data_IF_469813163719
#
_entry.id   IF_469813163719
#
_cell.length_a   1.000
_cell.length_b   1.000
_cell.length_c   1.000
_cell.angle_alpha   90.00
_cell.angle_beta   90.00
_cell.angle_gamma   90.00
#
_symmetry.space_group_name_H-M   'P 1'
#
loop_
_entity.id
_entity.type
_entity.pdbx_description
1 polymer ?
#
# COMPACT_ATOMS: atom_id res chain seq x y z
N UNK A 1 4.43 -2.52 16.71
CA UNK A 1 5.58 -1.56 16.58
C UNK A 1 7.29 -1.81 17.25
N UNK A 2 7.79 -2.11 17.89
CA UNK A 2 8.97 -1.99 18.31
C UNK A 2 10.14 -2.89 17.62
N UNK A 3 10.00 -3.97 16.92
CA UNK A 3 10.53 -4.85 15.79
C UNK A 3 9.95 -4.78 14.86
N UNK A 4 8.91 -4.52 14.10
CA UNK A 4 8.10 -4.59 13.01
C UNK A 4 8.23 -3.17 12.11
N UNK A 5 8.63 -2.30 13.03
CA UNK A 5 9.36 -0.53 12.47
C UNK A 5 10.81 -0.20 12.90
N UNK A 6 11.13 0.88 12.03
CA UNK A 6 12.61 0.73 12.02
C UNK A 6 12.30 2.76 13.74
N UNK A 7 11.43 2.53 13.91
CA UNK A 7 11.41 3.50 14.88
C UNK A 7 11.23 2.84 16.14
N UNK A 8 10.01 1.88 16.15
CA UNK A 8 9.79 1.51 17.64
C UNK A 8 10.45 1.50 18.41
N UNK A 9 12.14 -0.09 18.09
CA UNK A 9 12.97 -0.33 18.98
C UNK A 9 13.59 0.41 19.59
N UNK A 10 14.01 2.02 18.53
CA UNK A 10 14.50 2.86 19.73
C UNK A 10 14.15 3.62 20.29
N UNK A 11 12.78 3.53 19.98
CA UNK A 11 11.86 4.68 21.36
C UNK A 11 11.31 3.17 22.42
N UNK A 12 11.10 2.51 22.34
CA UNK A 12 11.32 1.31 23.39
C UNK A 12 12.41 1.43 24.39
N UNK A 13 13.37 1.17 23.73
CA UNK A 13 14.83 1.23 24.59
C UNK A 13 14.87 2.95 25.14
N UNK A 14 14.35 3.98 24.97
CA UNK A 14 14.84 5.07 25.41
C UNK A 14 13.61 5.42 26.41
N UNK A 15 12.31 4.41 26.11
CA UNK A 15 11.31 4.21 27.48
C UNK A 15 12.18 3.99 28.58
N UNK A 16 12.25 2.68 28.56
CA UNK A 16 13.27 1.58 29.40
C UNK A 16 14.53 2.58 30.46
N UNK A 17 14.70 3.40 29.32
CA UNK A 17 16.00 4.22 30.16
C UNK A 17 15.65 5.35 31.21
N UNK A 18 14.83 5.68 30.50
CA UNK A 18 13.60 6.74 31.15
C UNK A 18 13.43 6.50 32.48
N UNK A 19 12.85 5.32 32.79
CA UNK A 19 12.41 4.40 33.89
C UNK A 19 13.13 3.33 34.80
N UNK A 20 13.76 4.28 35.86
CA UNK A 20 14.26 3.48 37.01
C UNK A 20 13.68 2.54 37.42
N UNK A 21 14.66 1.44 37.05
CA UNK A 21 14.11 0.05 37.91
C UNK A 21 13.29 0.02 38.84
N UNK A 22 13.61 0.78 40.18
CA UNK A 22 12.83 0.84 41.58
C UNK A 22 11.77 1.23 41.13
N UNK A 23 11.14 2.23 40.32
CA UNK A 23 10.16 3.13 40.32
C UNK A 23 8.51 1.84 39.94
N UNK A 24 8.02 2.57 40.93
CA UNK A 24 6.69 2.30 41.41
C UNK A 24 5.84 2.10 40.01
N UNK A 25 4.82 1.08 40.05
CA UNK A 25 3.99 1.06 38.34
C UNK A 25 4.92 1.09 37.30
N UNK A 26 6.26 0.82 37.22
CA UNK A 26 7.67 0.57 36.11
C UNK A 26 6.56 0.30 34.79
N UNK A 27 6.46 -0.47 34.82
CA UNK A 27 5.44 -1.07 33.59
C UNK A 27 4.45 0.16 32.90
N UNK A 28 3.61 0.26 33.70
CA UNK A 28 2.35 0.95 32.86
C UNK A 28 3.28 2.71 31.96
N UNK A 29 4.42 3.16 33.71
CA UNK A 29 5.15 4.15 33.37
C UNK A 29 5.98 4.35 31.46
N UNK A 30 6.35 3.33 31.32
CA UNK A 30 7.20 2.52 30.65
C UNK A 30 5.92 2.47 29.31
N UNK A 31 5.29 1.94 29.24
CA UNK A 31 4.21 2.19 28.30
C UNK A 31 3.93 3.32 27.98
N UNK A 32 3.28 3.98 28.78
CA UNK A 32 2.72 5.55 28.95
C UNK A 32 4.12 6.41 27.89
N UNK A 33 5.15 6.40 28.21
CA UNK A 33 6.01 6.77 28.20
C UNK A 33 6.66 6.71 26.71
N UNK A 34 6.45 5.28 26.52
CA UNK A 34 6.74 4.84 24.85
C UNK A 34 5.71 5.08 24.03
N UNK A 35 4.56 5.10 24.39
CA UNK A 35 3.02 5.66 23.26
C UNK A 35 3.17 7.38 23.35
N UNK A 36 3.66 7.86 24.00
CA UNK A 36 3.68 9.34 23.99
C UNK A 36 5.45 9.57 23.18
N UNK A 37 6.34 9.20 23.26
CA UNK A 37 7.09 9.56 22.65
C UNK A 37 7.06 9.11 20.97
N UNK A 38 6.60 7.52 20.72
CA UNK A 38 6.72 6.84 19.70
C UNK A 38 5.26 7.71 18.35
N UNK A 39 4.21 8.16 19.18
CA UNK A 39 3.69 9.56 18.48
C UNK A 39 4.49 10.60 18.28
N UNK A 40 4.91 11.00 19.33
CA UNK A 40 5.97 11.89 18.94
C UNK A 40 6.56 12.37 17.60
N UNK A 41 7.55 11.13 17.58
CA UNK A 41 8.69 10.49 16.85
C UNK A 41 7.76 10.03 15.37
N UNK A 42 6.64 9.61 15.53
CA UNK A 42 6.05 8.99 13.81
C UNK A 42 5.40 10.49 13.28
N UNK A 43 4.59 11.49 14.29
CA UNK A 43 3.74 12.51 13.90
C UNK A 43 4.72 13.76 13.63
N UNK A 44 5.81 14.26 14.72
CA UNK A 44 6.20 15.16 14.06
C UNK A 44 7.79 14.95 14.16
N UNK A 45 8.32 14.27 14.66
CA UNK A 45 10.16 14.03 14.26
C UNK A 45 10.32 13.19 13.00
N UNK A 46 9.37 12.24 12.76
CA UNK A 46 10.00 11.05 11.64
C UNK A 46 9.95 11.90 10.38
N UNK A 47 8.72 12.76 10.23
CA UNK A 47 8.60 13.61 8.42
C UNK A 47 9.62 14.45 8.57
N UNK A 48 10.08 15.34 9.01
CA UNK A 48 10.80 16.22 9.51
C UNK A 48 12.29 15.36 9.19
N UNK A 49 12.79 14.39 9.60
CA UNK A 49 14.37 14.21 9.57
C UNK A 49 14.47 13.06 8.64
N UNK A 50 13.32 12.03 7.81
CA UNK A 50 13.28 11.84 6.79
C UNK A 50 13.52 11.64 5.37
N UNK A 51 13.46 12.79 4.87
CA UNK A 51 13.70 13.64 4.01
C UNK A 51 15.37 13.75 3.27
N UNK A 52 16.11 13.94 4.88
CA UNK A 52 17.56 13.59 5.44
C UNK A 52 17.77 12.16 4.36
N UNK A 53 16.71 11.15 4.63
CA UNK A 53 17.20 9.78 4.43
C UNK A 53 16.83 9.04 2.71
N UNK A 54 16.34 10.50 2.06
CA UNK A 54 15.81 10.37 0.67
C UNK A 54 14.24 9.88 0.76
N UNK A 55 13.93 10.42 1.40
CA UNK A 55 12.33 9.66 2.03
C UNK A 55 11.24 10.88 2.47
N UNK A 56 10.22 10.56 1.40
CA UNK A 56 9.03 11.68 2.35
C UNK A 56 7.52 11.47 2.85
N UNK A 57 7.01 11.32 3.71
CA UNK A 57 5.94 10.95 3.75
C UNK A 57 4.85 11.35 2.46
N UNK A 58 4.08 10.38 2.38
CA UNK A 58 2.76 11.08 1.19
C UNK A 58 2.05 11.77 1.73
N UNK A 59 2.39 12.82 0.63
CA UNK A 59 1.57 13.81 1.28
C UNK A 59 -0.04 13.71 0.44
N UNK A 60 -0.65 13.51 1.15
CA UNK A 60 -2.29 13.17 1.46
C UNK A 60 -3.41 14.94 0.76
N UNK A 61 -4.15 14.27 0.30
CA UNK A 61 -4.72 15.52 -0.85
C UNK A 61 -6.33 15.15 -0.28
N UNK A 62 -6.90 16.30 -0.84
CA UNK A 62 -8.33 16.03 -1.22
C UNK A 62 -8.71 14.77 -2.47
N UNK A 63 -7.87 14.78 -2.79
CA UNK A 63 -7.67 13.71 -3.94
C UNK A 63 -6.58 12.42 -4.10
N UNK A 64 -6.27 12.29 -2.91
CA UNK A 64 -5.22 10.90 -2.56
C UNK A 64 -5.52 10.76 -0.96
N UNK A 65 -5.72 9.68 -0.78
CA UNK A 65 -5.97 9.30 0.81
C UNK A 65 -5.36 7.44 0.90
N UNK A 66 -4.88 7.76 2.28
CA UNK A 66 -4.48 6.26 2.65
C UNK A 66 -5.83 5.37 2.96
N UNK A 67 -5.49 4.23 2.58
CA UNK A 67 -6.87 3.07 2.77
C UNK A 67 -6.99 2.80 4.34
N UNK A 68 -6.27 2.92 5.09
CA UNK A 68 -5.68 2.45 6.55
C UNK A 68 -4.97 3.89 7.50
N UNK A 69 -5.51 4.15 8.67
CA UNK A 69 -4.33 5.18 9.52
C UNK A 69 -3.52 4.11 9.80
N UNK A 70 -3.34 2.93 9.78
CA UNK A 70 -2.04 1.89 10.01
C UNK A 70 -1.07 2.42 9.40
N UNK A 71 -1.32 2.61 8.22
CA UNK A 71 0.27 2.45 7.08
C UNK A 71 0.60 3.87 8.00
N UNK A 72 0.02 4.76 8.17
CA UNK A 72 0.69 5.78 9.00
C UNK A 72 1.50 5.73 10.33
N UNK A 73 0.56 5.64 11.15
CA UNK A 73 0.77 4.62 12.68
C UNK A 73 2.10 3.76 12.65
N UNK A 74 2.30 2.73 11.56
CA UNK A 74 3.27 2.19 11.57
C UNK A 74 4.79 2.79 10.68
N UNK A 75 4.40 4.00 10.15
CA UNK A 75 5.54 4.45 9.07
C UNK A 75 5.62 3.94 8.12
N UNK A 76 4.58 3.23 7.74
CA UNK A 76 4.94 2.82 5.97
C UNK A 76 4.33 3.41 4.92
N UNK A 77 3.69 4.68 4.84
CA UNK A 77 3.68 5.95 3.91
C UNK A 77 4.77 6.38 3.94
N UNK A 78 5.87 6.11 3.57
CA UNK A 78 7.64 7.15 2.25
C UNK A 78 7.65 6.18 1.83
N UNK A 79 7.73 7.03 0.77
CA UNK A 79 8.27 7.03 -0.55
C UNK A 79 9.66 7.86 -1.17
N UNK A 80 10.06 7.82 -2.09
CA UNK A 80 10.99 8.87 -2.54
C UNK A 80 10.28 9.59 -3.31
N UNK A 81 11.23 10.91 -3.20
CA UNK A 81 10.13 12.61 -3.67
C UNK A 81 9.87 12.54 -5.11
N UNK A 82 10.63 11.78 -6.23
CA UNK A 82 9.68 11.75 -7.20
C UNK A 82 9.09 10.61 -7.39
N UNK A 83 8.27 9.47 -6.59
CA UNK A 83 7.10 9.10 -6.48
C UNK A 83 6.40 9.71 -6.06
N UNK A 84 6.78 10.84 -4.70
CA UNK A 84 5.72 11.27 -4.31
C UNK A 84 4.82 12.55 -5.27
N UNK A 85 5.55 13.04 -5.88
CA UNK A 85 5.13 13.96 -7.02
C UNK A 85 4.76 13.11 -8.25
N UNK A 86 4.99 11.75 -8.62
CA UNK A 86 4.00 11.01 -9.72
C UNK A 86 2.54 10.63 -9.27
N UNK A 87 2.58 10.40 -7.78
CA UNK A 87 1.15 9.87 -6.85
C UNK A 87 0.45 11.25 -7.11
N UNK A 88 0.42 12.39 -6.89
CA UNK A 88 -0.14 13.90 -6.39
C UNK A 88 -0.99 13.99 -8.27
N UNK A 89 0.20 14.08 -9.00
CA UNK A 89 -0.21 13.90 -10.44
C UNK A 89 -1.03 13.02 -10.78
N UNK A 90 -1.07 11.96 -10.63
CA UNK A 90 -1.77 10.94 -11.13
C UNK A 90 -3.12 11.07 -10.51
N UNK A 91 -3.15 11.23 -8.88
CA UNK A 91 -4.50 11.52 -8.38
C UNK A 91 -5.18 12.49 -8.42
N UNK A 92 -4.50 14.10 -9.02
CA UNK A 92 -5.33 14.99 -9.66
C UNK A 92 -6.17 14.45 -10.91
N UNK A 93 -5.10 14.29 -11.70
CA UNK A 93 -5.64 13.88 -13.28
C UNK A 93 -6.72 12.80 -13.43
N UNK A 94 -6.93 11.92 -11.96
CA UNK A 94 -7.83 10.62 -12.12
C UNK A 94 -8.94 11.47 -11.73
N UNK A 95 -8.91 12.34 -10.31
CA UNK A 95 -10.14 13.21 -10.12
C UNK A 95 -11.10 13.71 -11.54
N UNK A 96 -9.61 14.64 -11.98
CA UNK A 96 -10.43 15.66 -13.55
C UNK A 96 -11.16 14.46 -14.12
N UNK A 97 -10.90 13.42 -14.19
CA UNK A 97 -11.64 12.41 -15.42
C UNK A 97 -12.40 11.46 -14.69
N UNK A 98 -13.19 11.54 -13.08
CA UNK A 98 -13.89 11.18 -12.35
C UNK A 98 -14.14 11.82 -11.06
N UNK A 99 -14.90 12.85 -11.38
CA UNK A 99 -15.05 13.54 -10.13
C UNK A 99 -15.21 13.65 -9.12
N UNK A 100 -14.80 13.21 -7.96
CA UNK A 100 -15.05 12.73 -6.74
C UNK A 100 -14.71 12.06 -6.42
N UNK A 101 -14.12 11.39 -7.17
CA UNK A 101 -13.28 10.01 -7.36
C UNK A 101 -11.88 10.03 -6.54
N UNK A 102 -11.55 9.37 -5.36
CA UNK A 102 -10.01 9.68 -5.01
C UNK A 102 -9.13 8.29 -5.04
N UNK A 103 -8.23 9.19 -5.12
CA UNK A 103 -7.07 7.67 -5.26
C UNK A 103 -6.91 6.78 -3.78
N UNK A 104 -6.67 5.76 -3.63
CA UNK A 104 -6.78 5.30 -2.08
C UNK A 104 -5.17 4.39 -2.47
N UNK A 105 -4.56 4.83 -1.74
CA UNK A 105 -3.20 4.06 -1.46
C UNK A 105 -2.53 3.12 -0.24
N UNK A 106 -2.34 2.34 -0.17
CA UNK A 106 -2.07 0.96 0.37
C UNK A 106 -0.68 1.20 1.21
N UNK A 107 -0.07 0.20 1.14
CA UNK A 107 1.41 0.16 1.54
C UNK A 107 2.38 0.26 0.48
N UNK A 108 3.41 1.53 1.65
CA UNK A 108 4.35 1.93 0.33
C UNK A 108 5.97 0.98 1.38
N UNK A 109 6.74 2.75 2.39
CA UNK A 109 8.09 2.06 2.87
C UNK A 109 8.39 2.88 4.05
N UNK A 110 9.03 2.30 4.86
CA UNK A 110 9.28 2.73 5.90
C UNK A 110 10.64 4.30 5.51
N UNK A 111 10.74 4.96 6.89
CA UNK A 111 11.77 6.34 6.55
C UNK A 111 13.03 6.41 6.27
N UNK A 112 13.72 5.10 7.16
CA UNK A 112 15.05 5.40 6.70
C UNK A 112 15.74 4.74 6.26
N UNK A 113 15.63 3.53 6.59
CA UNK A 113 17.05 2.62 6.26
C UNK A 113 16.26 1.80 4.75
N UNK A 114 16.98 1.41 3.95
CA UNK A 114 16.83 0.30 2.70
C UNK A 114 16.81 -0.93 3.34
N UNK A 115 15.99 -1.90 2.70
CA UNK A 115 15.96 -3.44 2.71
C UNK A 115 15.53 -3.67 4.19
N UNK A 116 15.41 -2.94 4.79
CA UNK A 116 14.20 -3.32 6.44
C UNK A 116 13.31 -4.55 6.11
N UNK A 117 13.23 -5.15 7.00
CA UNK A 117 11.86 -6.14 6.21
C UNK A 117 10.60 -5.48 6.79
N UNK A 118 9.84 -5.74 5.45
CA UNK A 118 8.49 -4.95 5.48
C UNK A 118 7.32 -6.30 5.03
N UNK A 119 7.29 -7.13 6.24
CA UNK A 119 6.31 -8.06 6.35
C UNK A 119 4.91 -7.53 6.06
N UNK A 120 4.18 -8.15 5.03
CA UNK A 120 4.26 -9.23 3.79
C UNK A 120 5.10 -8.45 2.65
N UNK A 121 5.13 -7.34 2.42
CA UNK A 121 5.27 -6.94 1.16
C UNK A 121 7.26 -6.47 0.94
N UNK A 122 8.03 -7.41 1.62
CA UNK A 122 9.05 -7.55 1.04
C UNK A 122 10.28 -6.67 0.55
N UNK A 123 8.96 -6.75 -1.37
CA UNK A 123 10.05 -5.87 -2.28
C UNK A 123 10.06 -4.17 -2.28
N UNK A 124 9.08 -3.86 -1.63
CA UNK A 124 9.02 -1.85 -0.53
C UNK A 124 10.14 -2.00 0.23
N UNK A 125 10.93 -2.13 0.03
CA UNK A 125 12.22 -1.77 0.56
C UNK A 125 13.52 -0.57 0.52
N UNK A 126 12.97 0.49 -0.67
CA UNK A 126 13.58 1.44 -1.50
C UNK A 126 13.19 2.41 -1.90
N UNK A 127 12.05 2.95 -1.08
CA UNK A 127 10.59 3.56 -1.63
C UNK A 127 10.62 4.13 -2.81
N UNK A 128 10.54 2.81 -4.04
CA UNK A 128 10.57 3.38 -5.12
C UNK A 128 9.02 2.79 -5.34
N UNK A 129 8.25 2.14 -4.59
CA UNK A 129 7.59 1.10 -4.73
C UNK A 129 6.02 2.12 -4.22
N UNK A 130 4.60 1.40 -4.22
CA UNK A 130 3.41 1.59 -3.64
C UNK A 130 2.59 0.78 -4.34
N UNK A 131 1.36 0.68 -3.77
CA UNK A 131 0.12 -0.50 -3.71
C UNK A 131 -0.98 0.80 -3.42
N UNK A 132 -1.77 0.40 -4.84
CA UNK A 132 -3.01 1.02 -4.77
C UNK A 132 -4.40 0.54 -4.77
N UNK A 133 -5.48 0.91 -4.43
CA UNK A 133 -6.21 0.39 -4.34
C UNK A 133 -7.00 -0.10 -5.75
N UNK A 134 -7.38 -1.14 -6.52
CA UNK A 134 -8.55 -0.94 -7.68
C UNK A 134 -9.64 -0.15 -7.32
N UNK A 135 -10.43 0.32 -8.76
CA UNK A 135 -11.76 1.00 -8.71
C UNK A 135 -12.94 0.12 -8.84
N UNK A 136 -13.33 0.43 -8.19
CA UNK A 136 -14.78 -0.12 -8.02
C UNK A 136 -16.21 0.64 -8.09
N UNK A 137 -17.41 0.44 -8.77
CA UNK A 137 -18.59 0.94 -9.02
C UNK A 137 -20.10 0.57 -8.25
N UNK A 138 -20.91 1.40 -8.03
CA UNK A 138 -22.02 0.41 -7.03
C UNK A 138 -22.57 -0.02 -7.99
N UNK A 139 -24.42 -0.84 -7.79
CA UNK A 139 -24.86 -1.14 -8.49
C UNK A 139 -25.56 -0.46 -9.82
N UNK A 140 -25.59 0.95 -9.84
CA UNK A 140 -25.95 1.92 -10.33
C UNK A 140 -24.81 2.57 -11.53
N UNK A 141 -23.72 1.84 -11.56
CA UNK A 141 -22.52 2.02 -12.84
C UNK A 141 -21.85 3.17 -11.94
N UNK A 142 -22.27 3.96 -10.61
CA UNK A 142 -21.16 5.03 -11.00
C UNK A 142 -19.51 4.70 -9.61
N UNK A 143 -18.68 4.94 -9.80
CA UNK A 143 -17.96 5.03 -9.10
C UNK A 143 -17.54 5.30 -7.60
N UNK A 144 -16.82 4.38 -6.87
CA UNK A 144 -16.73 4.74 -6.14
C UNK A 144 -15.09 4.74 -4.54
N UNK A 145 -15.66 5.47 -3.70
CA UNK A 145 -14.36 5.32 -3.01
C UNK A 145 -14.18 3.67 -1.44
N UNK A 146 -15.74 3.29 -1.77
CA UNK A 146 -15.85 1.79 -1.34
C UNK A 146 -14.74 0.79 -1.61
N UNK A 147 -14.31 0.03 -0.95
CA UNK A 147 -13.64 -1.06 -1.18
C UNK A 147 -13.96 -2.20 -0.59
N UNK A 148 -13.66 -3.57 -0.82
CA UNK A 148 -14.24 -4.86 -0.22
C UNK A 148 -13.28 -5.54 0.70
N UNK A 149 -12.42 -5.07 0.93
CA UNK A 149 -11.41 -5.10 2.10
C UNK A 149 -10.92 -4.16 3.08
N UNK A 150 -11.18 -3.87 4.54
CA UNK A 150 -10.73 -3.55 5.63
C UNK A 150 -9.45 -3.42 5.80
N UNK A 151 -8.20 -3.91 5.10
CA UNK A 151 -7.03 -4.03 5.31
C UNK A 151 -6.37 -3.28 3.64
N UNK A 152 -7.49 -3.34 3.02
CA UNK A 152 -6.81 -3.41 1.26
C UNK A 152 -6.42 -4.14 0.89
N UNK A 153 -6.26 -5.39 0.96
CA UNK A 153 -5.14 -6.70 0.77
C UNK A 153 -6.55 -7.75 0.95
N UNK A 154 -6.36 -9.20 -0.19
CA UNK A 154 -7.18 -9.96 0.35
C UNK A 154 -8.82 -10.52 -0.44
N UNK A 155 -9.06 -9.35 -1.12
CA UNK A 155 -10.48 -9.79 -1.58
C UNK A 155 -10.04 -9.35 -3.19
N UNK A 156 -9.43 -10.80 -3.97
CA UNK A 156 -9.58 -10.56 -5.24
C UNK A 156 -10.54 -10.53 -5.97
N UNK A 157 -10.26 -9.91 -7.45
CA UNK A 157 -11.04 -9.73 -8.90
C UNK A 157 -10.30 -11.19 -9.17
N UNK A 158 -11.52 -11.84 -9.54
CA UNK A 158 -11.45 -13.62 -9.90
C UNK A 158 -11.35 -13.10 -11.38
N UNK A 159 -10.46 -14.36 -11.54
CA UNK A 159 -10.59 -14.48 -13.47
C UNK A 159 -11.90 -15.10 -13.64
N UNK A 160 -12.52 -14.89 -14.87
CA UNK A 160 -14.05 -15.22 -15.68
C UNK A 160 -13.45 -16.97 -15.97
N UNK A 161 -14.42 -17.54 -16.20
CA UNK A 161 -14.16 -18.71 -16.48
C UNK A 161 -13.77 -18.76 -17.87
N UNK A 162 -13.73 -17.34 -19.54
CA UNK A 162 -12.92 -17.58 -20.16
C UNK A 162 -11.40 -17.26 -20.10
N UNK A 163 -11.28 -16.72 -18.98
CA UNK A 163 -9.36 -16.43 -18.48
C UNK A 163 -8.84 -17.63 -17.76
N UNK A 164 -7.22 -16.84 -18.39
CA UNK A 164 -6.27 -17.89 -17.54
C UNK A 164 -6.59 -17.71 -16.40
N UNK A 165 -6.57 -18.40 -15.44
CA UNK A 165 -6.64 -18.89 -13.76
C UNK A 165 -4.89 -19.08 -13.25
N UNK A 166 -4.28 -17.49 -13.22
CA UNK A 166 -3.08 -17.54 -12.99
C UNK A 166 -2.88 -18.03 -11.67
N UNK A 167 -4.21 -18.02 -10.69
CA UNK A 167 -3.65 -18.66 -9.31
C UNK A 167 -3.74 -19.89 -9.33
N UNK A 168 -4.89 -20.67 -9.90
CA UNK A 168 -4.85 -21.94 -9.96
C UNK A 168 -3.88 -22.68 -10.74
N UNK A 169 -2.68 -21.86 -11.25
CA UNK A 169 -1.72 -22.49 -11.99
C UNK A 169 -0.61 -22.45 -10.89
N UNK A 170 -0.36 -21.24 -10.50
CA UNK A 170 0.42 -21.01 -9.14
C UNK A 170 0.57 -21.73 -8.07
N UNK A 171 -0.31 -21.93 -7.88
CA UNK A 171 -0.87 -22.95 -6.68
C UNK A 171 -0.63 -24.73 -6.95
N UNK A 172 -0.87 -24.96 -8.00
CA UNK A 172 -0.63 -26.28 -8.67
C UNK A 172 1.30 -26.65 -8.45
N UNK A 173 1.81 -25.33 -8.72
CA UNK A 173 3.09 -25.04 -8.81
C UNK A 173 3.92 -25.12 -7.62
N UNK A 174 2.87 -25.29 -6.27
CA UNK A 174 3.60 -25.20 -4.72
C UNK A 174 3.88 -23.42 -4.43
N UNK A 175 3.54 -22.76 -5.40
CA UNK A 175 3.38 -21.59 -4.63
C UNK A 175 2.09 -21.06 -3.78
N UNK A 176 1.95 -21.88 -2.83
CA UNK A 176 1.35 -21.68 -1.34
C UNK A 176 0.82 -20.47 -1.18
N UNK A 177 1.91 -19.66 -1.02
CA UNK A 177 2.30 -18.31 -0.31
C UNK A 177 1.13 -17.01 -1.69
N UNK A 178 0.59 -17.79 -3.04
CA UNK A 178 0.28 -16.81 -3.95
C UNK A 178 -0.68 -16.10 -3.65
N UNK A 179 -1.92 -16.75 -2.83
CA UNK A 179 -3.06 -16.28 -2.31
C UNK A 179 -3.50 -15.94 -1.02
N UNK A 180 -1.99 -15.80 0.26
CA UNK A 180 -2.16 -15.25 1.28
C UNK A 180 -2.61 -14.47 1.63
N UNK A 181 -2.61 -13.34 1.13
CA UNK A 181 -3.09 -12.10 1.53
C UNK A 181 -4.71 -12.38 1.78
N UNK A 182 -5.59 -13.87 1.08
CA UNK A 182 -6.88 -13.13 1.74
C UNK A 182 -7.19 -13.96 3.42
N UNK A 183 -5.88 -14.47 4.44
CA UNK A 183 -6.36 -14.44 5.62
C UNK A 183 -5.70 -13.01 6.30
N UNK A 184 -5.26 -11.87 5.47
CA UNK A 184 -4.85 -10.25 5.58
C UNK A 184 -5.80 -9.44 5.94
N UNK A 185 -7.36 -9.75 5.10
CA UNK A 185 -8.67 -8.54 4.70
C UNK A 185 -8.89 -7.68 5.54
N UNK A 186 -8.78 -8.52 7.25
CA UNK A 186 -9.51 -7.79 8.40
C UNK A 186 -10.86 -7.62 8.40
N UNK A 187 -12.02 -8.68 7.46
CA UNK A 187 -12.87 -8.40 7.54
C UNK A 187 -13.53 -7.96 5.86
N UNK A 188 -14.54 -8.47 5.11
CA UNK A 188 -15.18 -8.04 3.57
C UNK A 188 -16.08 -7.04 4.50
N UNK A 189 -16.32 -6.24 3.73
CA UNK A 189 -17.19 -5.27 3.71
C UNK A 189 -17.59 -4.11 2.62
N UNK A 190 -18.98 -3.38 2.15
CA UNK A 190 -19.55 -3.19 0.93
C UNK A 190 -19.47 -4.26 0.12
N UNK A 191 -20.25 -5.48 0.04
CA UNK A 191 -20.51 -6.25 -0.88
C UNK A 191 -21.33 -6.08 -1.79
N UNK A 192 -21.88 -4.99 -1.99
CA UNK A 192 -22.60 -4.05 -2.90
C UNK A 192 -22.08 -3.41 -3.69
N UNK A 193 -20.60 -3.44 -4.12
CA UNK A 193 -19.62 -3.05 -4.91
C UNK A 193 -19.15 -3.71 -5.83
N UNK A 194 -19.04 -3.46 -7.32
CA UNK A 194 -18.17 -4.19 -8.35
C UNK A 194 -16.78 -3.76 -8.97
N UNK A 195 -15.57 -4.68 -9.19
CA UNK A 195 -14.75 -3.93 -9.62
C UNK A 195 -14.93 -3.18 -11.17
N UNK A 196 -14.41 -1.99 -11.27
CA UNK A 196 -14.48 -1.05 -12.28
C UNK A 196 -13.61 -1.15 -13.07
N UNK A 197 -14.01 -1.85 -14.27
CA UNK A 197 -13.04 -2.10 -15.64
C UNK A 197 -12.24 -0.54 -15.98
N UNK A 198 -13.45 0.02 -16.66
CA UNK A 198 -13.20 1.77 -17.00
C UNK A 198 -12.35 2.43 -16.01
N UNK A 199 -12.63 2.09 -14.63
CA UNK A 199 -12.30 2.90 -13.62
C UNK A 199 -10.57 2.72 -13.49
N UNK A 200 -10.61 1.24 -13.52
CA UNK A 200 -8.72 1.12 -13.19
C UNK A 200 -8.25 0.98 -14.18
N UNK A 201 -8.65 0.78 -15.31
CA UNK A 201 -8.29 1.30 -16.76
C UNK A 201 -7.72 2.36 -16.85
N UNK A 202 -8.36 3.56 -16.29
CA UNK A 202 -7.93 4.51 -16.29
C UNK A 202 -6.81 5.35 -15.42
N UNK A 203 -7.16 4.52 -14.25
CA UNK A 203 -5.69 5.06 -12.94
C UNK A 203 -4.78 4.47 -13.73
N UNK A 204 -4.72 2.67 -14.34
CA UNK A 204 -3.47 2.40 -15.16
C UNK A 204 -3.21 3.22 -16.04
N UNK A 205 -3.95 3.49 -16.94
CA UNK A 205 -3.23 4.54 -17.43
C UNK A 205 -3.02 6.18 -17.89
N UNK A 206 -2.90 6.54 -16.39
CA UNK A 206 -2.69 7.72 -15.92
C UNK A 206 -1.03 7.03 -15.20
N UNK A 207 -1.01 6.28 -14.70
CA UNK A 207 0.01 5.27 -14.00
C UNK A 207 1.30 5.24 -14.94
N UNK A 208 0.92 4.96 -16.30
CA UNK A 208 1.92 4.20 -17.28
C UNK A 208 2.22 5.46 -18.01
N UNK A 209 1.69 6.59 -18.10
CA UNK A 209 1.81 7.83 -18.52
C UNK A 209 3.00 8.42 -17.96
N UNK A 210 3.03 8.65 -16.41
CA UNK A 210 4.22 8.74 -15.66
C UNK A 210 5.84 8.34 -16.69
N UNK A 211 6.59 9.02 -16.42
CA UNK A 211 7.70 8.80 -18.13
C UNK A 211 8.72 8.25 -16.59
N UNK A 212 9.09 9.04 -15.11
CA UNK A 212 9.21 8.10 -14.03
C UNK A 212 9.04 6.71 -13.66
N UNK A 213 8.05 5.92 -14.00
CA UNK A 213 7.51 5.15 -13.43
C UNK A 213 7.89 3.29 -14.48
N UNK A 214 8.60 2.65 -14.05
CA UNK A 214 9.50 1.91 -15.05
C UNK A 214 8.80 0.32 -14.80
N UNK A 215 7.62 0.10 -13.97
CA UNK A 215 6.58 -1.22 -13.97
C UNK A 215 5.53 -0.55 -13.06
N UNK A 216 4.44 -1.56 -13.71
CA UNK A 216 3.29 -1.30 -13.24
C UNK A 216 2.77 -3.22 -12.68
N UNK A 217 2.58 -3.61 -11.44
CA UNK A 217 2.39 -5.20 -11.83
C UNK A 217 0.55 -5.33 -11.27
N UNK A 218 0.20 -6.21 -11.68
CA UNK A 218 -1.19 -6.50 -12.59
C UNK A 218 -0.96 -8.05 -12.46
N UNK A 219 -2.65 -8.73 -12.57
CA UNK A 219 -2.53 -10.29 -12.40
C UNK A 219 -2.62 -9.96 -14.30
N UNK A 220 -2.17 -11.42 -14.89
CA UNK A 220 -2.46 -11.15 -16.09
C UNK A 220 -3.63 -11.85 -16.59
N UNK A 221 -5.18 -11.77 -15.98
CA UNK A 221 -6.39 -12.13 -16.74
C UNK A 221 -6.45 -10.53 -16.21
N UNK A 222 -6.79 -9.65 -15.38
CA UNK A 222 -6.75 -8.19 -15.54
C UNK A 222 -5.86 -7.59 -16.46
N UNK A 223 -4.79 -7.54 -16.67
CA UNK A 223 -4.08 -7.17 -18.01
C UNK A 223 -4.90 -7.00 -19.08
N UNK A 224 -5.26 -8.64 -19.70
CA UNK A 224 -6.21 -8.55 -20.66
C UNK A 224 -7.52 -8.26 -20.94
N UNK A 225 -8.31 -8.33 -19.64
CA UNK A 225 -9.33 -7.58 -19.35
C UNK A 225 -9.62 -6.13 -19.35
N UNK A 226 -8.41 -5.55 -19.20
CA UNK A 226 -8.15 -3.92 -18.84
C UNK A 226 -7.52 -3.52 -20.41
N UNK A 227 -7.19 -4.29 -21.19
CA UNK A 227 -6.79 -3.80 -22.70
C UNK A 227 -4.98 -3.08 -22.35
N UNK A 228 -4.61 -3.69 -21.04
CA UNK A 228 -3.35 -2.87 -21.14
C UNK A 228 -1.91 -3.11 -22.02
N UNK A 229 -2.13 -2.71 -22.99
CA UNK A 229 -0.95 -2.68 -24.51
C UNK A 229 0.19 -1.52 -24.12
N UNK A 230 1.02 -1.97 -22.77
CA UNK A 230 2.43 -1.24 -22.71
C UNK A 230 3.29 -2.11 -21.75
N UNK A 231 4.19 -1.38 -22.44
CA UNK A 231 5.55 -2.53 -22.15
C UNK A 231 6.36 -2.58 -20.53
N UNK A 232 5.28 -1.32 -19.78
CA UNK A 232 5.88 -1.42 -17.99
C UNK A 232 4.78 -1.95 -17.25
N UNK A 233 4.03 -2.56 -18.21
CA UNK A 233 2.77 -3.90 -17.74
C UNK A 233 3.69 -5.00 -17.21
N UNK A 234 3.70 -5.66 -16.05
CA UNK A 234 4.09 -6.76 -15.93
C UNK A 234 3.10 -7.81 -14.74
N UNK A 235 3.47 -9.40 -15.27
CA UNK A 235 3.38 -10.29 -14.22
C UNK A 235 4.75 -10.20 -13.11
N UNK A 236 4.06 -10.49 -11.90
CA UNK A 236 5.50 -10.59 -10.55
C UNK A 236 5.84 -11.66 -10.55
N UNK A 237 4.91 -12.91 -11.11
CA UNK A 237 5.05 -14.04 -11.20
C UNK A 237 5.10 -15.02 -9.66
N UNK A 238 4.74 -16.39 -9.68
CA UNK A 238 4.04 -16.94 -8.60
C UNK A 238 4.97 -16.65 -7.65
N UNK A 239 5.84 -16.44 -7.68
CA UNK A 239 7.04 -16.48 -6.39
C UNK A 239 6.62 -15.31 -5.30
N UNK A 240 5.59 -14.07 -5.77
CA UNK A 240 4.88 -12.89 -4.76
C UNK A 240 3.71 -13.17 -4.94
N UNK A 241 2.89 -12.73 -4.04
CA UNK A 241 1.60 -12.54 -4.32
C UNK A 241 0.99 -11.81 -5.00
N UNK A 242 -0.36 -12.25 -5.56
CA UNK A 242 -1.08 -12.07 -6.18
C UNK A 242 -1.42 -10.80 -6.83
N UNK A 243 -1.86 -9.96 -7.87
CA UNK A 243 -2.02 -8.59 -7.61
C UNK A 243 -3.49 -7.97 -7.84
N UNK A 244 -4.32 -8.68 -7.76
CA UNK A 244 -5.93 -8.79 -8.50
C UNK A 244 -6.77 -8.46 -7.30
N UNK A 245 -6.30 -7.72 -6.37
CA UNK A 245 -6.64 -6.89 -5.04
C UNK A 245 -6.69 -5.65 -5.25
N UNK A 246 -5.28 -5.27 -5.70
CA UNK A 246 -4.33 -4.06 -6.06
C UNK A 246 -3.82 -3.42 -7.14
N UNK A 247 -3.25 -2.36 -7.46
CA UNK A 247 -1.96 -2.39 -8.76
C UNK A 247 -1.02 -2.11 -7.78
N UNK A 248 0.00 -2.46 -8.16
CA UNK A 248 1.37 -1.84 -7.21
C UNK A 248 2.51 -1.76 -8.48
N UNK A 249 2.74 -0.20 -8.54
CA UNK A 249 3.56 0.23 -9.39
C UNK A 249 4.97 0.70 -9.24
N UNK A 250 6.34 1.10 -9.41
CA UNK A 250 7.14 1.71 -9.46
C UNK A 250 8.02 2.44 -10.14
N UNK A 251 9.17 3.13 -9.07
CA UNK A 251 9.84 3.92 -10.39
C UNK A 251 10.74 2.86 -10.87
N UNK A 252 11.62 3.98 -12.25
CA UNK A 252 12.42 3.17 -12.78
C UNK A 252 13.62 2.46 -12.31
#
# INVERSE_FOLDING_TARGET
>A
MTVVTQIGGIIYLIAILLIKKSAEKKRLKRIGIFAVLYLLATFLIVPNIAPIFGREKIKETEFLKARSFFYKLANRNYVRPELNKSIGQIATKFERLNAGIKMVYLDANFPFINKFPLLPHLSHNDGKKIDVSLIYENDNGQLTNKKPSVSGYGVYEMPTEKEYDQNAVCKKNGNWQYDFPKYLTLGTINKDIEFSEKGTRQLAELILKQKNIGKLFIEPHLKTRLNLNNGKVRFHGCQAVRHDDHIHFQLK
#
